data_IF_948373986627
#
_entry.id   IF_948373986627
#
_cell.length_a   1.000
_cell.length_b   1.000
_cell.length_c   1.000
_cell.angle_alpha   90.00
_cell.angle_beta   90.00
_cell.angle_gamma   90.00
#
_symmetry.space_group_name_H-M   'P 1'
#
loop_
_entity.id
_entity.type
_entity.pdbx_description
1 polymer ?
#
# COMPACT_ATOMS: atom_id res chain seq x y z
N UNK A 1 0.70 16.08 0.63
CA UNK A 1 0.52 15.91 2.18
C UNK A 1 0.18 14.58 2.85
N UNK A 2 0.89 14.24 3.47
CA UNK A 2 0.75 13.05 4.62
C UNK A 2 0.11 13.21 5.41
N UNK A 3 -0.95 12.33 5.10
CA UNK A 3 -1.94 12.06 6.84
C UNK A 3 -1.63 11.70 7.78
N UNK A 4 -1.16 11.88 9.06
CA UNK A 4 -0.53 11.26 10.08
C UNK A 4 -1.76 10.22 10.31
N UNK A 5 -1.35 9.15 10.63
CA UNK A 5 -2.35 7.76 11.05
C UNK A 5 -2.09 8.17 12.85
N UNK A 6 -3.08 8.18 13.10
CA UNK A 6 -3.47 8.12 14.82
C UNK A 6 -3.55 6.94 15.10
N UNK A 7 -2.95 6.49 16.38
CA UNK A 7 -3.37 5.18 17.43
C UNK A 7 -3.85 5.65 18.24
N UNK A 8 -4.99 5.42 18.75
CA UNK A 8 -5.69 4.92 20.01
C UNK A 8 -6.30 3.76 20.40
N UNK A 9 -6.55 3.88 21.52
CA UNK A 9 -7.39 2.40 22.48
C UNK A 9 -8.55 2.86 22.30
N UNK A 10 -9.61 1.98 22.51
CA UNK A 10 -10.94 2.53 22.83
C UNK A 10 -11.71 0.50 22.46
N UNK A 11 -12.79 0.54 23.19
CA UNK A 11 -13.85 -1.15 22.80
C UNK A 11 -12.45 -2.24 23.01
N UNK A 12 -11.33 -1.96 24.03
CA UNK A 12 -10.78 -3.12 24.29
C UNK A 12 -9.77 -3.18 23.02
N UNK A 13 -9.55 -2.58 22.19
CA UNK A 13 -8.75 -2.65 20.60
C UNK A 13 -7.77 -1.39 20.69
N UNK A 14 -6.83 -1.56 19.85
CA UNK A 14 -6.32 -0.41 19.29
C UNK A 14 -6.92 -0.02 18.07
N UNK A 15 -7.26 1.30 17.72
CA UNK A 15 -7.98 2.01 16.47
C UNK A 15 -6.66 2.95 16.17
N UNK A 16 -6.56 2.78 14.32
CA UNK A 16 -5.59 3.04 13.87
C UNK A 16 -7.07 3.43 12.80
N UNK A 17 -6.24 5.43 12.97
CA UNK A 17 -7.31 6.22 11.43
C UNK A 17 -6.38 7.69 11.04
N UNK A 18 -6.65 7.47 9.83
CA UNK A 18 -6.20 8.57 9.45
C UNK A 18 -6.32 10.27 9.89
N UNK A 19 -5.51 11.35 10.08
CA UNK A 19 -5.62 12.71 10.34
C UNK A 19 -6.54 13.35 9.72
N UNK A 20 -7.56 13.62 9.19
CA UNK A 20 -8.20 14.76 8.45
C UNK A 20 -7.70 16.01 8.38
N UNK A 21 -6.54 16.72 7.23
CA UNK A 21 -5.71 17.39 7.07
C UNK A 21 -6.68 19.22 6.93
N UNK A 22 -7.75 18.73 6.74
CA UNK A 22 -8.76 20.28 6.79
C UNK A 22 -9.38 20.64 7.81
N UNK A 23 -8.40 20.76 8.93
CA UNK A 23 -8.45 21.71 9.85
C UNK A 23 -7.56 22.05 10.44
N UNK A 24 -6.84 23.00 9.78
CA UNK A 24 -5.86 24.02 9.70
C UNK A 24 -6.19 25.68 8.92
N UNK A 25 -7.41 25.12 7.93
CA UNK A 25 -8.11 26.29 8.33
C UNK A 25 -8.96 26.82 9.25
N UNK A 26 -9.05 27.97 9.78
CA UNK A 26 -9.98 28.52 10.47
C UNK A 26 -10.82 28.89 10.00
N UNK A 27 -12.50 28.01 10.47
CA UNK A 27 -13.48 27.16 10.38
C UNK A 27 -13.80 29.33 9.53
N UNK A 28 -14.37 29.27 8.58
CA UNK A 28 -15.52 30.54 8.28
C UNK A 28 -16.48 30.46 8.80
N UNK A 29 -17.23 30.65 9.48
CA UNK A 29 -18.22 30.06 10.34
C UNK A 29 -19.77 29.92 9.56
N UNK A 30 -19.60 29.31 8.74
CA UNK A 30 -20.58 29.09 7.49
C UNK A 30 -20.56 27.59 7.03
N UNK A 31 -18.95 27.10 7.30
CA UNK A 31 -19.08 25.87 6.42
C UNK A 31 -19.68 24.81 7.39
N UNK A 32 -20.85 24.47 7.32
CA UNK A 32 -21.41 23.28 8.56
C UNK A 32 -20.46 21.78 7.93
N UNK A 33 -19.72 21.43 7.09
CA UNK A 33 -19.29 19.78 6.53
C UNK A 33 -17.93 20.26 7.56
N UNK A 34 -17.34 20.87 7.68
CA UNK A 34 -15.85 21.38 8.85
C UNK A 34 -16.42 20.90 10.07
N UNK A 35 -17.54 21.58 10.58
CA UNK A 35 -18.21 20.79 11.98
C UNK A 35 -18.07 19.55 12.35
N UNK A 36 -19.23 18.75 10.86
CA UNK A 36 -19.37 17.48 11.17
C UNK A 36 -18.02 16.42 10.81
N UNK A 37 -17.44 17.21 10.27
CA UNK A 37 -15.53 16.41 10.14
C UNK A 37 -14.89 16.38 11.41
N UNK A 38 -15.28 17.31 11.94
CA UNK A 38 -14.19 17.63 13.06
C UNK A 38 -14.79 16.51 14.34
N UNK A 39 -16.31 16.80 14.25
CA UNK A 39 -17.50 15.78 15.01
C UNK A 39 -17.04 14.50 14.97
N UNK A 40 -17.03 13.79 13.55
CA UNK A 40 -16.00 12.40 13.24
C UNK A 40 -15.00 11.74 14.25
N UNK A 41 -14.37 13.06 14.06
CA UNK A 41 -12.67 12.41 14.14
C UNK A 41 -13.01 12.43 15.97
N UNK A 42 -13.78 12.91 16.54
CA UNK A 42 -13.86 12.53 18.13
C UNK A 42 -14.89 11.33 18.29
N UNK A 43 -15.21 10.62 17.57
CA UNK A 43 -16.19 9.08 17.74
C UNK A 43 -14.90 8.24 17.40
N UNK A 44 -15.46 7.15 18.12
CA UNK A 44 -15.18 6.05 18.10
C UNK A 44 -15.55 5.59 16.73
N UNK A 45 -14.86 4.58 15.38
CA UNK A 45 -15.74 4.06 14.81
C UNK A 45 -15.89 3.14 14.77
N UNK A 46 -16.13 2.47 15.64
CA UNK A 46 -16.66 0.83 16.04
C UNK A 46 -17.61 1.26 16.90
N UNK A 47 -18.17 2.02 17.89
CA UNK A 47 -18.96 2.11 18.76
C UNK A 47 -20.01 3.69 18.67
N UNK A 48 -19.27 4.11 17.65
CA UNK A 48 -20.04 5.66 17.82
C UNK A 48 -19.86 6.14 19.15
N UNK A 49 -19.15 6.07 20.00
CA UNK A 49 -19.16 6.91 21.29
C UNK A 49 -18.12 8.62 21.51
N UNK A 50 -18.12 8.95 21.95
CA UNK A 50 -17.49 10.59 22.11
C UNK A 50 -16.42 9.66 22.78
N UNK A 51 -15.11 9.87 22.40
CA UNK A 51 -13.72 9.39 22.28
C UNK A 51 -13.17 10.56 23.77
N UNK A 52 -12.72 10.22 24.70
CA UNK A 52 -12.44 10.90 25.99
C UNK A 52 -10.76 10.24 26.52
N UNK A 53 -9.92 10.48 26.30
CA UNK A 53 -8.51 9.90 27.02
C UNK A 53 -8.14 10.94 27.72
N UNK A 54 -7.69 10.24 29.20
CA UNK A 54 -6.49 11.19 29.85
C UNK A 54 -5.20 10.92 29.11
N UNK A 55 -4.39 11.51 30.36
CA UNK A 55 -2.88 11.94 29.55
C UNK A 55 -2.13 10.31 29.22
N UNK A 56 -2.37 9.17 30.23
CA UNK A 56 -1.94 7.90 29.70
C UNK A 56 -2.53 7.36 28.12
N UNK A 57 -3.63 7.66 28.36
CA UNK A 57 -4.60 6.77 27.37
C UNK A 57 -4.13 7.85 25.82
N UNK A 58 -3.59 9.23 25.52
CA UNK A 58 -3.51 10.16 25.01
C UNK A 58 -3.23 9.20 23.52
N UNK A 59 -3.61 9.48 22.37
CA UNK A 59 -3.56 9.22 21.24
C UNK A 59 -2.36 10.14 20.53
N UNK A 60 -1.80 8.71 20.00
CA UNK A 60 -0.30 9.00 19.62
C UNK A 60 0.24 8.79 17.68
N UNK A 61 0.83 9.69 17.64
CA UNK A 61 0.58 9.62 15.95
C UNK A 61 1.77 8.79 15.34
N UNK A 62 1.85 8.25 14.61
CA UNK A 62 2.70 7.36 13.98
C UNK A 62 2.87 7.54 12.53
N UNK A 63 3.88 7.10 11.87
CA UNK A 63 4.27 7.60 10.46
C UNK A 63 2.97 7.15 9.66
N UNK A 64 2.63 7.73 8.69
CA UNK A 64 2.40 7.46 7.43
C UNK A 64 2.35 5.94 6.78
N UNK A 65 1.36 4.59 6.90
CA UNK A 65 2.27 3.52 6.38
C UNK A 65 2.59 4.06 4.64
N UNK A 66 1.57 5.19 4.41
CA UNK A 66 1.99 5.26 2.45
C UNK A 66 3.07 5.97 2.15
N UNK A 67 3.86 5.58 1.19
CA UNK A 67 4.87 5.57 0.84
C UNK A 67 4.90 5.67 -1.05
N UNK A 68 5.74 6.69 -1.43
CA UNK A 68 5.90 6.38 -3.06
C UNK A 68 6.88 5.48 -3.64
N UNK A 69 5.94 3.93 -3.74
CA UNK A 69 6.62 2.87 -4.14
C UNK A 69 7.26 2.69 -5.31
N UNK A 70 7.56 3.74 -6.10
CA UNK A 70 8.80 4.36 -6.94
C UNK A 70 10.01 4.61 -6.04
N UNK A 71 10.29 5.02 -5.33
CA UNK A 71 11.30 5.03 -4.10
C UNK A 71 11.56 3.77 -3.56
N UNK A 72 11.04 2.98 -3.33
CA UNK A 72 11.08 2.00 -2.82
C UNK A 72 11.65 0.48 -3.45
N UNK A 73 13.16 0.48 -3.17
CA UNK A 73 13.85 -0.31 -4.64
C UNK A 73 13.77 -1.88 -3.59
N UNK A 74 12.81 -2.81 -5.09
CA UNK A 74 12.97 -4.55 -4.50
C UNK A 74 12.16 -4.24 -3.39
N UNK A 75 11.10 -3.84 -3.76
CA UNK A 75 9.66 -4.39 -2.78
C UNK A 75 8.83 -4.85 -3.47
N UNK A 76 7.81 -5.16 -2.86
CA UNK A 76 6.50 -5.40 -2.45
C UNK A 76 5.58 -4.18 -2.38
N UNK A 77 4.87 -3.64 -3.63
CA UNK A 77 3.97 -2.77 -3.37
C UNK A 77 2.52 -3.17 -3.51
N UNK A 78 1.52 -2.74 -2.33
CA UNK A 78 0.42 -2.39 -2.11
C UNK A 78 -0.50 -1.11 -2.25
N UNK A 79 -0.79 -1.07 -3.49
CA UNK A 79 -1.35 0.13 -4.17
C UNK A 79 -2.96 -0.59 -4.57
N UNK A 80 -3.77 0.24 -5.13
CA UNK A 80 -5.39 0.31 -5.81
C UNK A 80 -5.05 0.39 -7.09
N UNK A 81 -5.86 -0.50 -7.73
CA UNK A 81 -5.94 -0.94 -8.91
C UNK A 81 -6.60 0.53 -9.58
N UNK A 82 -7.38 1.39 -8.87
CA UNK A 82 -7.09 2.65 -9.58
C UNK A 82 -6.39 3.86 -9.48
N UNK A 83 -5.69 3.25 -9.03
CA UNK A 83 -4.52 4.40 -8.98
C UNK A 83 -4.52 5.15 -7.58
N UNK A 84 -3.73 6.03 -7.05
CA UNK A 84 -3.20 6.21 -5.49
C UNK A 84 -4.19 6.78 -4.82
N UNK A 85 -5.21 7.71 -5.34
CA UNK A 85 -6.10 8.12 -4.97
C UNK A 85 -7.09 7.53 -4.22
N UNK A 86 -7.04 5.96 -4.43
CA UNK A 86 -8.04 5.02 -4.37
C UNK A 86 -8.02 3.92 -3.28
N UNK A 87 -6.80 4.47 -2.58
CA UNK A 87 -6.38 3.72 -1.58
C UNK A 87 -6.45 4.48 -0.32
N UNK A 88 -7.36 3.88 0.64
CA UNK A 88 -8.26 4.95 1.25
C UNK A 88 -8.84 3.14 2.75
N UNK A 89 -8.86 4.70 4.02
CA UNK A 89 -9.41 3.74 5.19
C UNK A 89 -10.97 3.51 5.16
N UNK A 90 -11.61 4.21 4.05
CA UNK A 90 -13.19 4.48 3.99
C UNK A 90 -14.25 3.96 3.38
N UNK A 91 -13.21 3.75 2.41
CA UNK A 91 -13.43 2.78 1.39
C UNK A 91 -13.10 1.75 0.48
N UNK A 92 -14.18 0.46 0.00
CA UNK A 92 -13.75 -0.12 -0.56
C UNK A 92 -12.68 -0.44 -2.27
N UNK A 93 -11.20 -0.65 -1.41
CA UNK A 93 -10.03 -0.31 -2.07
C UNK A 93 -10.14 -1.50 -3.06
N UNK A 94 -9.89 -2.00 -4.08
CA UNK A 94 -9.80 -3.20 -5.02
C UNK A 94 -8.07 -2.84 -4.55
N UNK A 95 -7.44 -3.94 -3.89
CA UNK A 95 -6.35 -4.04 -3.85
C UNK A 95 -5.21 -4.19 -4.99
N UNK A 96 -4.37 -3.70 -5.75
CA UNK A 96 -3.62 -4.36 -6.40
C UNK A 96 -1.75 -4.40 -5.92
N UNK A 97 -1.11 -4.94 -6.71
CA UNK A 97 0.18 -5.83 -5.62
C UNK A 97 1.10 -5.38 -7.19
N UNK A 98 2.23 -4.99 -6.97
CA UNK A 98 3.45 -4.37 -7.92
C UNK A 98 4.33 -5.00 -6.84
N UNK A 99 5.62 -5.01 -8.04
CA UNK A 99 6.79 -5.69 -7.35
C UNK A 99 7.64 -4.33 -7.83
N UNK A 100 8.47 -3.80 -7.16
CA UNK A 100 9.88 -2.49 -7.86
C UNK A 100 11.02 -3.47 -8.29
N UNK A 101 11.38 -3.69 -9.11
CA UNK A 101 12.83 -3.05 -9.54
C UNK A 101 13.78 -2.09 -8.61
N UNK A 102 15.31 -2.51 -8.82
CA UNK A 102 16.12 -1.87 -8.02
C UNK A 102 16.31 0.15 -8.47
N UNK A 103 15.50 0.08 -9.86
CA UNK A 103 15.23 1.54 -10.01
C UNK A 103 13.44 2.03 -9.71
N UNK A 104 12.83 1.76 -9.52
CA UNK A 104 11.55 1.74 -8.86
C UNK A 104 10.45 2.02 -10.08
N UNK A 105 10.80 1.16 -10.86
CA UNK A 105 9.99 0.52 -11.83
C UNK A 105 9.13 -0.52 -11.50
N UNK A 106 7.59 -0.29 -11.51
CA UNK A 106 6.86 -1.20 -11.16
C UNK A 106 6.15 -2.04 -11.63
N UNK A 107 6.63 -3.65 -11.50
CA UNK A 107 5.69 -4.63 -12.22
C UNK A 107 4.81 -4.76 -11.96
N UNK A 108 3.79 -4.94 -12.75
CA UNK A 108 2.35 -5.85 -12.24
C UNK A 108 1.83 -5.76 -13.52
N UNK A 109 0.67 -7.48 -12.68
CA UNK A 109 -0.18 -7.88 -13.68
C UNK A 109 -1.39 -7.50 -13.94
N UNK A 110 -1.88 -7.33 -15.05
CA UNK A 110 -3.07 -6.79 -15.12
C UNK A 110 -3.80 -7.61 -16.02
N UNK A 111 -5.13 -7.15 -16.62
CA UNK A 111 -6.03 -7.49 -17.50
C UNK A 111 -5.25 -7.47 -19.32
N UNK A 112 -4.21 -6.76 -19.13
CA UNK A 112 -3.50 -6.67 -20.49
C UNK A 112 -1.81 -6.92 -20.45
N UNK A 113 -1.90 -8.01 -19.32
CA UNK A 113 -0.32 -9.19 -19.52
C UNK A 113 0.44 -7.92 -18.43
N UNK A 114 1.36 -8.42 -18.30
CA UNK A 114 3.14 -7.57 -17.10
C UNK A 114 2.91 -6.45 -17.87
N UNK A 115 2.61 -5.15 -16.35
CA UNK A 115 2.91 -3.64 -16.84
C UNK A 115 4.31 -3.26 -16.28
N UNK A 116 5.23 -2.63 -16.89
CA UNK A 116 6.29 -1.66 -16.51
C UNK A 116 5.57 0.03 -16.21
N UNK A 117 4.91 0.08 -14.80
CA UNK A 117 4.49 1.70 -14.35
C UNK A 117 5.95 2.62 -13.88
N UNK A 118 5.82 3.22 -14.28
CA UNK A 118 7.46 4.28 -13.87
C UNK A 118 6.16 5.52 -12.84
N UNK A 119 4.80 5.50 -12.84
CA UNK A 119 3.79 6.22 -12.30
C UNK A 119 2.91 5.70 -11.73
N UNK A 120 2.08 5.65 -10.98
CA UNK A 120 0.28 5.43 -10.41
C UNK A 120 0.96 4.56 -9.08
N UNK A 121 1.78 4.33 -8.44
CA UNK A 121 2.00 3.27 -7.17
C UNK A 121 2.97 4.75 -6.20
N UNK A 122 2.51 6.01 -6.28
CA UNK A 122 2.66 7.07 -5.25
C UNK A 122 2.33 6.91 -4.35
N UNK A 123 1.38 6.10 -3.68
CA UNK A 123 0.55 5.96 -2.31
C UNK A 123 0.66 3.91 -2.79
N UNK A 124 1.61 3.82 -1.72
CA UNK A 124 1.58 2.61 -1.24
C UNK A 124 1.95 2.18 -0.50
N UNK A 125 1.47 0.88 0.74
CA UNK A 125 2.20 0.37 1.91
C UNK A 125 3.03 -0.85 0.92
N UNK A 126 4.35 -0.29 1.35
CA UNK A 126 6.18 -0.62 0.52
C UNK A 126 6.42 -1.60 1.07
N UNK A 127 6.91 -2.59 1.42
CA UNK A 127 7.59 -4.08 2.19
C UNK A 127 9.24 -4.00 0.84
N UNK A 128 10.29 -3.76 1.84
CA UNK A 128 11.70 -3.67 0.81
C UNK A 128 11.75 -5.38 1.24
N UNK A 129 11.92 -5.91 0.11
CA UNK A 129 12.61 -7.68 0.02
C UNK A 129 13.93 -7.22 -0.41
N UNK A 130 15.21 -6.50 -0.46
CA UNK A 130 16.27 -6.55 -0.75
C UNK A 130 16.87 -5.49 0.23
N UNK A 131 17.58 -5.83 0.98
CA UNK A 131 18.43 -4.93 1.61
C UNK A 131 19.30 -3.62 1.39
N UNK A 132 19.83 -2.23 1.48
CA UNK A 132 20.27 -1.21 0.53
C UNK A 132 21.50 -1.74 0.06
N UNK A 133 22.05 -2.59 0.68
CA UNK A 133 23.80 -2.71 0.47
C UNK A 133 23.63 -3.99 -0.33
N UNK A 134 22.70 -4.59 -0.33
CA UNK A 134 23.18 -6.08 -1.52
C UNK A 134 23.20 -6.29 -2.70
N UNK A 135 23.70 -5.16 -3.46
CA UNK A 135 24.07 -4.78 -4.64
C UNK A 135 24.13 -6.04 -5.71
N UNK A 136 24.66 -6.55 -5.65
CA UNK A 136 24.46 -8.35 -6.66
C UNK A 136 23.04 -8.73 -6.29
N UNK A 137 22.75 -8.59 -5.24
CA UNK A 137 21.69 -9.33 -5.06
C UNK A 137 20.49 -8.29 -5.97
N UNK A 138 20.58 -7.18 -5.92
CA UNK A 138 19.69 -5.79 -6.72
C UNK A 138 20.01 -6.59 -8.43
N UNK A 139 21.15 -6.25 -8.51
CA UNK A 139 21.47 -6.59 -10.29
C UNK A 139 20.54 -7.88 -10.35
N UNK A 140 20.80 -9.01 -9.63
CA UNK A 140 20.08 -10.46 -9.68
C UNK A 140 18.85 -10.18 -9.70
N UNK A 141 18.42 -9.50 -8.69
CA UNK A 141 16.40 -9.07 -8.90
C UNK A 141 15.89 -8.86 -10.05
N UNK A 142 16.55 -7.61 -10.60
CA UNK A 142 16.55 -7.12 -11.77
C UNK A 142 16.18 -7.54 -13.23
N UNK A 143 17.89 -8.69 -13.19
CA UNK A 143 17.43 -9.83 -14.23
C UNK A 143 16.67 -10.59 -14.78
N UNK A 144 16.31 -11.08 -12.90
CA UNK A 144 15.42 -12.01 -13.05
C UNK A 144 14.06 -11.86 -12.97
N UNK A 145 13.47 -10.38 -12.64
CA UNK A 145 12.23 -10.04 -12.93
C UNK A 145 12.02 -9.42 -14.45
N UNK A 146 12.91 -9.03 -14.92
CA UNK A 146 12.93 -8.73 -16.54
C UNK A 146 12.59 -9.83 -17.18
N UNK A 147 13.42 -11.36 -16.85
CA UNK A 147 13.13 -12.68 -17.66
C UNK A 147 11.76 -13.17 -17.31
N UNK A 148 11.30 -13.05 -15.85
CA UNK A 148 10.40 -13.44 -15.63
C UNK A 148 8.69 -12.65 -16.16
N UNK A 149 9.02 -11.50 -16.17
CA UNK A 149 8.15 -10.37 -17.00
C UNK A 149 7.57 -11.17 -18.04
N UNK A 150 8.52 -12.04 -18.45
CA UNK A 150 8.37 -12.17 -20.18
C UNK A 150 7.85 -13.65 -20.57
N UNK A 151 7.64 -14.14 -19.42
CA UNK A 151 7.08 -15.72 -19.08
C UNK A 151 5.60 -15.76 -19.72
N UNK A 152 5.23 -16.54 -20.59
CA UNK A 152 3.91 -16.91 -21.23
C UNK A 152 2.68 -17.63 -20.07
N UNK A 153 3.07 -17.85 -18.81
CA UNK A 153 2.33 -17.83 -17.84
C UNK A 153 1.96 -16.23 -17.05
N UNK A 154 2.29 -15.36 -17.84
CA UNK A 154 1.92 -14.13 -17.16
C UNK A 154 0.94 -13.34 -18.74
N UNK A 155 0.75 -14.10 -19.37
CA UNK A 155 0.19 -13.90 -21.20
C UNK A 155 -1.59 -12.98 -20.51
N UNK A 156 -2.25 -12.21 -21.08
CA UNK A 156 -2.91 -10.92 -20.95
C UNK A 156 -4.56 -12.48 -20.72
N UNK A 157 -4.33 -13.37 -21.55
CA UNK A 157 -5.45 -14.28 -21.55
C UNK A 157 -5.50 -15.43 -20.80
N UNK A 158 -4.50 -15.64 -19.42
CA UNK A 158 -4.43 -16.35 -18.58
C UNK A 158 -5.19 -15.44 -17.53
N UNK A 159 -5.54 -14.30 -17.60
CA UNK A 159 -5.78 -13.15 -15.87
C UNK A 159 -6.25 -13.83 -14.98
N UNK A 160 -7.26 -14.71 -15.67
CA UNK A 160 -8.79 -14.97 -15.19
C UNK A 160 -9.09 -16.63 -14.54
N UNK A 161 -7.95 -17.19 -15.05
CA UNK A 161 -7.34 -18.74 -15.39
C UNK A 161 -7.44 -18.96 -13.90
N UNK A 162 -8.59 -19.40 -13.21
CA UNK A 162 -8.34 -20.20 -12.00
C UNK A 162 -7.08 -21.44 -11.65
N UNK A 163 -6.17 -20.79 -11.09
CA UNK A 163 -5.04 -22.14 -10.71
C UNK A 163 -4.80 -21.46 -9.21
N UNK A 164 -4.24 -22.56 -8.52
CA UNK A 164 -4.07 -22.60 -6.87
C UNK A 164 -4.00 -21.08 -6.14
N UNK A 165 -2.63 -20.07 -7.16
CA UNK A 165 -3.14 -19.10 -5.91
C UNK A 165 -3.62 -18.01 -7.19
N UNK A 166 -4.79 -18.28 -8.04
CA UNK A 166 -5.06 -17.82 -9.37
C UNK A 166 -4.29 -16.47 -10.04
N UNK A 167 -4.77 -16.30 -11.30
CA UNK A 167 -3.34 -15.45 -12.23
C UNK A 167 -3.86 -14.10 -12.10
N UNK A 168 -4.00 -13.53 -10.80
CA UNK A 168 -3.89 -12.37 -10.82
C UNK A 168 -2.72 -11.48 -10.41
N UNK A 169 -2.46 -10.22 -10.57
CA UNK A 169 -1.28 -8.98 -9.90
C UNK A 169 -0.86 -9.93 -8.16
N UNK A 170 -1.20 -10.29 -7.54
CA UNK A 170 -0.76 -10.79 -6.17
C UNK A 170 -0.01 -12.66 -6.47
N UNK A 171 -0.64 -13.22 -7.32
CA UNK A 171 -0.30 -14.50 -7.51
C UNK A 171 1.48 -14.20 -8.50
N UNK A 172 1.26 -12.95 -9.33
CA UNK A 172 2.77 -12.80 -10.40
C UNK A 172 3.60 -12.19 -9.08
N UNK A 173 3.08 -11.29 -8.23
CA UNK A 173 4.10 -11.01 -6.85
C UNK A 173 4.62 -12.02 -6.42
N UNK A 174 3.99 -12.95 -5.94
CA UNK A 174 4.59 -14.15 -5.14
C UNK A 174 5.44 -15.15 -5.59
N UNK A 175 4.62 -15.30 -6.75
CA UNK A 175 5.22 -16.50 -7.68
C UNK A 175 6.75 -15.56 -8.03
N UNK A 176 7.36 -14.97 -8.51
CA UNK A 176 8.05 -14.58 -8.26
C UNK A 176 9.29 -14.07 -7.05
N UNK A 177 8.84 -13.68 -6.16
CA UNK A 177 9.04 -13.97 -4.88
C UNK A 177 9.70 -15.22 -4.33
N UNK A 178 8.74 -15.96 -4.52
CA UNK A 178 9.72 -17.58 -4.32
C UNK A 178 10.42 -18.06 -5.48
N UNK A 179 10.54 -17.47 -6.48
CA UNK A 179 11.30 -17.79 -7.43
C UNK A 179 13.12 -17.39 -7.56
N UNK A 180 12.86 -16.15 -6.77
CA UNK A 180 14.37 -15.18 -6.01
C UNK A 180 14.30 -16.05 -4.99
N UNK A 181 14.18 -16.74 -4.16
CA UNK A 181 14.30 -17.58 -2.45
C UNK A 181 14.50 -18.46 -3.07
N UNK A 182 14.40 -19.34 -4.40
CA UNK A 182 14.35 -20.55 -4.53
C UNK A 182 15.76 -20.61 -5.43
N UNK A 183 16.23 -19.58 -5.82
CA UNK A 183 17.37 -19.08 -7.14
C UNK A 183 18.42 -18.69 -5.69
N UNK A 184 18.14 -17.84 -4.62
CA UNK A 184 19.31 -17.66 -3.77
C UNK A 184 19.43 -18.15 -2.35
N UNK A 185 18.67 -18.95 -1.87
CA UNK A 185 18.32 -19.81 -0.28
C UNK A 185 18.37 -18.79 0.58
N UNK A 186 17.52 -17.62 0.41
CA UNK A 186 16.94 -16.83 1.60
C UNK A 186 16.62 -15.04 0.67
N UNK A 187 16.08 -14.61 0.78
CA UNK A 187 16.05 -13.57 0.44
C UNK A 187 15.99 -12.82 1.46
#
# INVERSE_FOLDING_TARGET
MDRTLIKFSHCDKDIYRFSDHNICEEPDAQSTHAFESKLRLLRCPVCFERLRFNLLEAPVSIPCPFKNGHNVPCAFNIGSMYGPLHISEYDESELHIGITNSKGVVYNYTLTGIRRDESGWEKCVSVPLVQSDRYSLKELWDSELEKFSLLASWAPQRFYEEREFGSRCYAFALTFINHMRATEGKL
#
